data_IF_415079320430
#
_entry.id   IF_415079320430
#
_cell.length_a   1.000
_cell.length_b   1.000
_cell.length_c   1.000
_cell.angle_alpha   90.00
_cell.angle_beta   90.00
_cell.angle_gamma   90.00
#
_symmetry.space_group_name_H-M   'P 1'
#
loop_
_entity.id
_entity.type
_entity.pdbx_description
1 polymer ?
#
# COMPACT_ATOMS: atom_id res chain seq x y z
N UNK A 1 -12.18 31.07 -20.96
CA UNK A 1 -12.01 29.59 -21.36
C UNK A 1 -12.75 28.86 -20.14
N UNK A 2 -14.06 28.88 -20.22
CA UNK A 2 -14.60 28.22 -19.71
C UNK A 2 -15.21 26.59 -18.63
N UNK A 3 -13.93 25.80 -19.71
CA UNK A 3 -14.25 24.43 -19.62
C UNK A 3 -12.47 23.71 -19.78
N UNK A 4 -11.80 24.51 -18.55
CA UNK A 4 -10.50 24.21 -18.55
C UNK A 4 -10.24 23.80 -17.17
N UNK A 5 -9.69 22.82 -16.40
CA UNK A 5 -9.54 22.40 -14.85
C UNK A 5 -8.29 22.16 -15.01
N UNK A 6 -7.57 22.68 -14.28
CA UNK A 6 -5.65 22.50 -13.88
C UNK A 6 -5.53 21.90 -12.71
N UNK A 7 -5.27 20.78 -12.77
CA UNK A 7 -4.65 19.94 -11.62
C UNK A 7 -3.05 19.93 -11.91
N UNK A 8 -2.47 19.80 -10.19
CA UNK A 8 -1.08 19.85 -10.23
C UNK A 8 -0.75 19.30 -8.99
N UNK A 9 0.29 18.68 -8.75
CA UNK A 9 0.76 17.70 -7.32
C UNK A 9 2.27 17.62 -6.92
N UNK A 10 2.38 17.96 -6.13
CA UNK A 10 3.96 18.35 -5.36
C UNK A 10 3.94 17.60 -4.44
N UNK A 11 5.62 16.83 -4.21
CA UNK A 11 6.36 15.79 -3.47
C UNK A 11 6.82 16.81 -2.70
N UNK A 12 6.73 18.54 -2.27
CA UNK A 12 7.87 19.18 -1.89
C UNK A 12 7.19 19.85 -1.30
N UNK A 13 6.30 19.74 0.11
CA UNK A 13 5.38 21.17 0.48
C UNK A 13 5.98 22.42 1.24
N UNK A 14 7.01 22.48 1.36
CA UNK A 14 7.71 22.98 2.33
C UNK A 14 8.39 24.31 0.97
N UNK A 15 9.10 24.03 -0.47
CA UNK A 15 9.62 24.73 -0.88
C UNK A 15 8.05 25.00 -2.53
N UNK A 16 6.91 24.38 -2.35
CA UNK A 16 6.09 24.95 -3.13
C UNK A 16 6.13 26.65 -3.30
N UNK A 17 6.02 27.24 -4.84
CA UNK A 17 6.11 28.31 -5.24
C UNK A 17 4.86 29.28 -4.29
N UNK A 18 5.52 30.17 -3.65
CA UNK A 18 3.91 31.27 -3.13
C UNK A 18 3.22 31.79 -4.03
N UNK A 19 3.55 31.91 -5.56
CA UNK A 19 2.63 32.48 -6.52
C UNK A 19 2.05 31.32 -6.73
N UNK A 20 2.20 30.11 -6.90
CA UNK A 20 1.34 28.73 -6.56
C UNK A 20 0.12 28.89 -6.21
N UNK A 21 0.63 28.91 -5.11
CA UNK A 21 -0.48 29.04 -3.46
C UNK A 21 -1.13 29.64 -3.92
N UNK A 22 -0.30 31.22 -3.73
CA UNK A 22 -2.08 32.10 -4.07
C UNK A 22 -2.92 32.22 -5.27
N UNK A 23 -2.49 31.52 -6.51
CA UNK A 23 -3.07 31.53 -7.50
C UNK A 23 -3.86 30.01 -7.44
N UNK A 24 -3.93 29.22 -6.39
CA UNK A 24 -4.73 27.91 -6.37
C UNK A 24 -6.00 28.19 -5.63
N UNK A 25 -6.99 27.64 -6.41
CA UNK A 25 -8.63 27.57 -5.75
C UNK A 25 -8.32 26.83 -4.20
N UNK A 26 -7.94 25.52 -4.70
CA UNK A 26 -7.88 24.50 -3.84
C UNK A 26 -6.64 23.94 -3.64
N UNK A 27 -6.32 23.56 -2.09
CA UNK A 27 -4.98 23.48 -1.68
C UNK A 27 -5.45 22.49 -1.06
N UNK A 28 -4.79 20.76 -1.37
CA UNK A 28 -4.75 19.45 -0.13
C UNK A 28 -3.68 18.86 -0.40
N UNK A 29 -3.61 18.90 1.10
CA UNK A 29 -2.56 17.54 1.18
C UNK A 29 -2.86 16.57 1.56
N UNK A 30 -2.33 15.37 1.12
CA UNK A 30 -2.40 14.11 1.24
C UNK A 30 -1.65 13.13 1.60
N UNK A 31 -1.66 12.80 2.81
CA UNK A 31 -1.09 12.29 3.56
C UNK A 31 -0.77 10.27 3.34
N UNK A 32 -0.06 9.58 3.68
CA UNK A 32 -0.15 7.92 3.83
C UNK A 32 -1.54 7.89 4.52
N UNK A 33 -2.19 6.32 3.77
CA UNK A 33 -3.57 6.34 3.57
C UNK A 33 -3.48 5.91 5.47
N UNK A 34 -4.63 6.15 5.42
CA UNK A 34 -5.40 5.39 7.06
C UNK A 34 -5.32 3.96 6.87
N UNK A 35 -5.57 3.91 8.43
CA UNK A 35 -5.68 2.21 8.08
C UNK A 35 -7.01 1.74 8.00
N UNK A 36 -7.85 2.25 7.53
CA UNK A 36 -9.29 1.75 6.83
C UNK A 36 -9.16 1.93 5.04
N UNK A 37 -8.17 3.22 4.63
CA UNK A 37 -7.78 3.24 3.31
C UNK A 37 -6.87 1.85 3.09
N UNK A 38 -5.83 1.65 3.91
CA UNK A 38 -4.63 0.48 3.55
C UNK A 38 -5.41 -0.69 3.54
N UNK A 39 -6.34 -1.17 4.65
CA UNK A 39 -6.94 -2.28 4.49
C UNK A 39 -7.96 -2.53 2.97
N UNK A 40 -8.65 -1.37 2.57
CA UNK A 40 -9.38 -1.48 0.91
C UNK A 40 -7.99 -1.78 0.18
N UNK A 41 -6.99 -1.42 -0.25
CA UNK A 41 -5.86 -1.78 -0.90
C UNK A 41 -5.60 -3.55 -0.82
N UNK A 42 -5.12 -3.69 0.08
CA UNK A 42 -5.28 -4.98 0.48
C UNK A 42 -6.34 -6.05 0.35
N UNK A 43 -7.10 -5.91 0.51
CA UNK A 43 -8.62 -6.70 -0.17
C UNK A 43 -8.58 -6.39 -1.39
N UNK A 44 -8.35 -5.71 -2.04
CA UNK A 44 -8.36 -5.03 -3.52
C UNK A 44 -7.22 -6.02 -4.46
N UNK A 45 -6.12 -5.72 -3.66
CA UNK A 45 -5.12 -7.00 -3.96
C UNK A 45 -5.62 -8.51 -3.90
N UNK A 46 -6.01 -8.79 -2.90
CA UNK A 46 -6.03 -10.26 -2.59
C UNK A 46 -7.69 -10.59 -3.92
N UNK A 47 -8.38 -9.66 -3.57
CA UNK A 47 -9.90 -9.58 -5.03
C UNK A 47 -9.47 -9.93 -6.08
N UNK A 48 -8.56 -9.35 -6.66
CA UNK A 48 -7.79 -9.20 -7.94
C UNK A 48 -6.95 -10.18 -7.93
N UNK A 49 -6.29 -11.29 -7.25
CA UNK A 49 -5.37 -12.03 -7.47
C UNK A 49 -6.28 -13.49 -7.64
N UNK A 50 -7.69 -13.33 -6.72
CA UNK A 50 -8.46 -14.03 -6.78
C UNK A 50 -9.10 -14.55 -7.98
N UNK A 51 -9.48 -13.31 -8.76
CA UNK A 51 -10.48 -13.47 -10.06
C UNK A 51 -9.35 -13.47 -11.29
N UNK A 52 -7.97 -13.35 -10.95
CA UNK A 52 -7.01 -14.18 -12.14
C UNK A 52 -6.82 -15.51 -11.61
N UNK A 53 -7.36 -16.55 -10.98
CA UNK A 53 -6.89 -17.29 -10.47
C UNK A 53 -5.50 -17.58 -10.10
N UNK A 54 -4.96 -16.95 -9.27
CA UNK A 54 -3.46 -16.43 -8.68
C UNK A 54 -3.27 -17.48 -7.81
N UNK A 55 -4.49 -17.09 -6.77
CA UNK A 55 -4.62 -17.42 -5.40
C UNK A 55 -6.35 -18.20 -5.29
N UNK A 56 -6.47 -19.43 -4.51
CA UNK A 56 -7.90 -19.77 -4.17
C UNK A 56 -8.35 -19.28 -3.79
N UNK A 57 -9.70 -19.14 -4.13
CA UNK A 57 -11.11 -18.74 -4.49
C UNK A 57 -12.00 -18.81 -3.26
N UNK A 58 -11.79 -20.57 -2.27
CA UNK A 58 -12.75 -20.51 -1.36
C UNK A 58 -11.99 -20.30 0.25
N UNK A 59 -11.76 -18.73 0.45
CA UNK A 59 -11.23 -17.68 1.42
C UNK A 59 -12.39 -17.78 1.86
N UNK A 60 -12.46 -18.21 3.32
CA UNK A 60 -13.88 -17.75 4.40
C UNK A 60 -13.41 -15.95 4.30
N UNK A 61 -14.42 -15.44 4.34
CA UNK A 61 -14.68 -14.05 3.69
C UNK A 61 -14.14 -12.90 5.08
N UNK A 62 -14.79 -13.54 6.11
CA UNK A 62 -14.96 -12.68 7.74
C UNK A 62 -13.29 -13.36 8.50
N UNK A 63 -12.80 -14.53 8.02
CA UNK A 63 -11.43 -14.80 8.64
C UNK A 63 -10.06 -13.96 7.54
N UNK A 64 -10.68 -13.54 6.23
CA UNK A 64 -9.64 -12.55 5.68
C UNK A 64 -9.52 -11.31 6.17
N UNK A 65 -10.40 -10.59 6.05
CA UNK A 65 -11.10 -9.17 6.62
C UNK A 65 -10.46 -8.98 8.29
N UNK A 66 -10.07 -9.72 8.91
CA UNK A 66 -9.64 -9.72 10.64
C UNK A 66 -8.14 -9.31 10.28
N UNK A 67 -7.75 -10.91 9.74
CA UNK A 67 -5.96 -10.86 9.16
C UNK A 67 -5.38 -9.53 8.53
N UNK A 68 -6.30 -8.98 7.64
CA UNK A 68 -5.74 -8.33 6.29
C UNK A 68 -6.00 -6.59 7.36
N UNK A 69 -7.30 -6.81 8.11
CA UNK A 69 -7.11 -5.45 9.18
C UNK A 69 -5.89 -5.26 10.30
N UNK A 70 -5.55 -6.54 10.26
CA UNK A 70 -4.63 -5.98 11.47
C UNK A 70 -3.31 -5.85 10.86
N UNK A 71 -3.40 -6.56 9.54
CA UNK A 71 -1.73 -6.39 8.46
C UNK A 71 -1.91 -5.06 8.30
N UNK A 72 -3.11 -4.26 8.16
CA UNK A 72 -3.35 -2.82 7.94
C UNK A 72 -2.88 -1.74 8.71
N UNK A 73 -3.36 -2.08 10.21
CA UNK A 73 -2.44 -1.83 11.53
C UNK A 73 -1.01 -1.72 11.56
N UNK A 74 -0.51 -2.84 11.36
CA UNK A 74 1.20 -2.51 11.26
C UNK A 74 1.19 -2.28 9.98
N UNK A 75 0.47 -1.79 8.54
CA UNK A 75 1.22 -1.14 7.93
C UNK A 75 1.02 0.42 8.05
N UNK A 76 0.64 0.79 9.17
CA UNK A 76 0.72 2.74 9.41
C UNK A 76 1.84 3.28 9.14
N UNK A 77 2.00 4.40 8.27
CA UNK A 77 2.89 5.26 7.81
C UNK A 77 4.02 4.26 6.71
N UNK A 78 3.24 3.84 5.79
CA UNK A 78 3.46 3.50 4.19
C UNK A 78 3.00 4.12 3.34
N UNK A 79 3.50 4.05 2.51
CA UNK A 79 2.68 4.97 1.28
C UNK A 79 2.18 4.25 0.23
N UNK A 80 0.61 4.85 0.03
CA UNK A 80 0.18 3.60 -1.38
C UNK A 80 0.91 3.16 -1.95
N UNK A 81 2.17 3.37 -2.66
CA UNK A 81 2.96 2.67 -3.57
C UNK A 81 3.45 1.63 -3.28
N UNK A 82 3.96 1.83 -1.98
CA UNK A 82 4.63 0.54 -1.14
C UNK A 82 3.27 -0.48 -0.57
N UNK A 83 2.59 0.11 -0.27
CA UNK A 83 1.30 -0.82 -0.12
C UNK A 83 0.71 -1.82 -1.23
N UNK A 84 0.43 -1.20 -2.28
CA UNK A 84 0.06 -1.84 -3.62
C UNK A 84 1.47 -2.77 -4.18
N UNK A 85 2.38 -2.37 -3.77
CA UNK A 85 3.62 -3.49 -3.85
C UNK A 85 3.86 -4.73 -3.15
N UNK A 86 3.50 -4.36 -1.90
CA UNK A 86 3.60 -5.07 -0.63
C UNK A 86 3.02 -6.80 -1.19
N UNK A 87 2.18 -6.97 -1.85
CA UNK A 87 1.63 -8.66 -2.16
C UNK A 87 2.45 -8.84 -2.92
N UNK A 88 2.71 -8.35 -4.26
CA UNK A 88 3.64 -8.59 -5.81
C UNK A 88 4.83 -9.09 -5.04
N UNK A 89 5.68 -8.24 -4.36
CA UNK A 89 6.92 -8.69 -3.85
C UNK A 89 6.68 -10.37 -3.11
N UNK A 90 5.43 -9.92 -1.91
CA UNK A 90 5.05 -10.95 -1.57
C UNK A 90 5.16 -12.56 -2.10
N UNK A 91 4.20 -12.64 -3.01
CA UNK A 91 3.91 -13.68 -4.24
C UNK A 91 5.27 -14.07 -5.03
N UNK A 92 6.21 -12.92 -4.95
CA UNK A 92 7.51 -13.80 -5.65
C UNK A 92 8.08 -14.80 -4.98
N UNK A 93 8.08 -14.44 -3.32
CA UNK A 93 8.98 -15.25 -2.70
C UNK A 93 8.22 -16.47 -1.96
N UNK A 94 6.94 -16.92 -2.33
CA UNK A 94 6.62 -18.13 -2.25
C UNK A 94 7.01 -18.93 -3.80
N UNK A 95 7.20 -20.05 -3.52
CA UNK A 95 8.55 -21.23 -4.29
C UNK A 95 7.06 -21.87 -4.78
N UNK A 96 6.98 -21.75 -6.39
CA UNK A 96 6.23 -22.79 -7.23
C UNK A 96 6.41 -23.87 -6.90
N UNK A 97 5.84 -24.88 -6.67
CA UNK A 97 5.86 -26.45 -7.31
C UNK A 97 4.28 -26.45 -7.59
N UNK A 98 4.21 -26.22 -9.09
CA UNK A 98 2.40 -26.62 -9.88
C UNK A 98 1.70 -26.53 -9.32
N UNK A 99 1.00 -25.69 -8.01
CA UNK A 99 -0.04 -25.63 -7.15
C UNK A 99 -0.57 -24.06 -7.02
N UNK A 100 -1.95 -24.02 -6.85
CA UNK A 100 -2.33 -23.05 -6.45
C UNK A 100 -1.74 -22.22 -5.47
N UNK A 101 -1.65 -20.76 -5.24
CA UNK A 101 -1.44 -20.87 -3.83
C UNK A 101 -2.48 -20.08 -2.90
N UNK A 102 -2.72 -20.81 -1.53
CA UNK A 102 -3.27 -20.21 -0.83
C UNK A 102 -3.60 -18.97 0.03
N UNK A 103 -4.84 -18.44 0.52
CA UNK A 103 -4.68 -17.35 0.65
C UNK A 103 -3.76 -16.91 2.23
N UNK A 104 -3.80 -17.86 2.76
CA UNK A 104 -2.87 -17.74 3.74
C UNK A 104 -1.84 -17.54 3.64
N UNK A 105 -1.04 -18.52 2.72
CA UNK A 105 0.38 -18.28 2.72
C UNK A 105 0.71 -16.78 2.12
N UNK A 106 0.48 -15.77 0.64
CA UNK A 106 -0.01 -14.87 0.79
C UNK A 106 0.29 -13.98 1.69
N UNK A 107 -0.95 -14.10 2.77
CA UNK A 107 -0.81 -13.28 3.77
C UNK A 107 0.36 -13.39 4.88
N UNK A 108 1.36 -14.73 4.79
CA UNK A 108 2.20 -14.82 5.90
C UNK A 108 3.21 -14.45 5.00
N UNK A 109 3.38 -14.48 3.85
CA UNK A 109 4.56 -14.00 3.03
C UNK A 109 4.29 -12.24 2.94
N UNK A 110 3.32 -11.32 2.70
CA UNK A 110 2.93 -10.15 3.25
C UNK A 110 3.32 -10.17 4.74
N UNK A 111 3.07 -10.54 5.42
CA UNK A 111 3.27 -10.06 6.76
C UNK A 111 5.22 -10.41 7.20
N UNK A 112 5.53 -11.06 6.61
CA UNK A 112 7.46 -11.33 6.93
C UNK A 112 7.62 -10.29 6.06
N UNK A 113 7.24 -9.67 4.78
CA UNK A 113 7.83 -8.87 3.81
C UNK A 113 7.90 -7.14 4.58
N UNK A 114 6.92 -7.06 4.90
CA UNK A 114 6.56 -6.00 5.98
C UNK A 114 7.05 -5.71 7.00
N UNK A 115 7.37 -6.67 7.59
CA UNK A 115 8.28 -6.27 8.92
C UNK A 115 9.76 -6.33 8.35
N UNK A 116 10.04 -6.97 7.21
CA UNK A 116 11.50 -6.95 6.38
C UNK A 116 11.73 -5.06 6.26
N UNK A 117 10.39 -4.55 5.17
CA UNK A 117 10.60 -3.36 4.69
C UNK A 117 10.68 -2.27 5.67
N UNK A 118 9.51 -2.37 7.20
CA UNK A 118 9.96 -1.46 8.52
C UNK A 118 11.39 -1.35 8.76
N UNK A 119 12.16 -2.48 9.35
CA UNK A 119 13.14 -2.66 9.90
C UNK A 119 14.17 -1.99 8.60
N UNK A 120 13.99 -2.24 7.58
CA UNK A 120 14.94 -1.45 6.38
C UNK A 120 14.87 0.21 6.36
N UNK A 121 13.39 0.49 6.52
CA UNK A 121 13.33 1.65 6.25
C UNK A 121 13.90 3.01 7.61
N UNK A 122 13.48 1.50 8.97
CA UNK A 122 14.21 2.23 10.51
C UNK A 122 15.62 2.40 10.31
N UNK A 123 16.44 1.47 9.99
CA UNK A 123 18.23 1.95 10.15
C UNK A 123 18.01 2.53 8.90
N UNK A 124 17.54 2.93 7.76
CA UNK A 124 17.93 4.09 7.00
C UNK A 124 17.54 5.30 7.44
N UNK A 125 16.34 5.52 7.97
CA UNK A 125 16.20 6.88 9.03
C UNK A 125 16.95 7.06 10.13
N UNK A 126 17.85 5.91 10.60
CA UNK A 126 19.01 6.18 11.74
C UNK A 126 20.10 7.10 10.66
N UNK A 127 20.53 6.62 9.48
CA UNK A 127 22.19 7.26 8.86
C UNK A 127 21.33 8.93 8.35
N UNK A 128 20.44 9.02 8.39
CA UNK A 128 19.91 10.28 7.36
C UNK A 128 20.03 11.00 8.77
N UNK A 129 20.22 11.12 10.00
CA UNK A 129 20.04 11.65 11.51
C UNK A 129 21.27 12.03 12.01
N UNK A 130 22.63 11.24 11.28
CA UNK A 130 23.78 11.29 11.49
C UNK A 130 24.50 11.96 11.06
#
# INVERSE_FOLDING_TARGET
FSNILILTTSNLIEIIDPALIDRSDLILFIGPPSIKTTFHIYRACFHELIEKNLIYSKFQAEELKDKLWNLAKLSHGLSGRTLRKLPMIAFSHIQQCDHFIHPEQLFKAMHHQLIYQKNTNNYLQQFDNQ
#
